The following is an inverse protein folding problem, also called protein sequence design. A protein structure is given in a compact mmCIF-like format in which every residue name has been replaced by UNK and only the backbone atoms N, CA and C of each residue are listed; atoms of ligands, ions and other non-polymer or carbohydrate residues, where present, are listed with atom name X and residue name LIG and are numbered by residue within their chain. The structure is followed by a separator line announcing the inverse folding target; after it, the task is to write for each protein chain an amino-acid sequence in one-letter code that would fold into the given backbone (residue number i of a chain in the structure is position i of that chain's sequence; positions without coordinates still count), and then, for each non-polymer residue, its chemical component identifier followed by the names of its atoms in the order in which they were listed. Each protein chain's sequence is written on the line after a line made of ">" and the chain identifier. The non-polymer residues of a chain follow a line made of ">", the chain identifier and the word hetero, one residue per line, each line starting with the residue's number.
data_IF_674624777177
#
_entry.id   IF_674624777177
#
_cell.length_a   1.000
_cell.length_b   1.000
_cell.length_c   1.000
_cell.angle_alpha   90.00
_cell.angle_beta   90.00
_cell.angle_gamma   90.00
#
_symmetry.space_group_name_H-M   'P 1'
#
loop_
_entity.id
_entity.type
_entity.pdbx_description
1 polymer ?
#
# COMPACT_ATOMS: atom_id res chain seq x y z
N UNK A 1 52.20 24.90 12.45
CA UNK A 1 51.57 24.98 11.32
C UNK A 1 50.88 23.54 11.17
N UNK A 2 51.89 22.44 11.69
CA UNK A 2 51.76 21.33 11.03
C UNK A 2 50.28 20.08 11.47
N UNK A 3 50.44 20.79 12.54
CA UNK A 3 48.69 19.96 13.40
C UNK A 3 48.09 20.58 13.01
N UNK A 4 47.13 21.26 11.96
CA UNK A 4 45.44 21.59 11.91
C UNK A 4 45.57 20.41 10.39
N UNK A 5 46.59 20.69 9.42
CA UNK A 5 46.40 20.06 8.29
C UNK A 5 46.12 18.40 8.59
N UNK A 6 46.44 17.89 9.47
CA UNK A 6 46.63 16.11 9.72
C UNK A 6 44.96 16.21 10.24
N UNK A 7 44.25 17.26 11.76
CA UNK A 7 43.13 17.35 11.91
C UNK A 7 41.78 17.59 10.90
N UNK A 8 42.23 18.76 9.71
CA UNK A 8 41.37 18.77 8.72
C UNK A 8 40.99 17.34 7.48
N UNK A 9 42.25 16.60 7.27
CA UNK A 9 42.06 15.65 6.57
C UNK A 9 41.35 14.30 7.28
N UNK A 10 41.67 14.28 9.05
CA UNK A 10 40.62 12.91 9.72
C UNK A 10 39.40 13.56 9.60
N UNK A 11 38.87 14.62 9.66
CA UNK A 11 37.67 15.12 9.84
C UNK A 11 37.04 15.16 8.04
N UNK A 12 37.28 15.50 7.44
CA UNK A 12 36.78 15.01 5.99
C UNK A 12 36.68 13.49 5.52
N UNK A 13 37.80 12.90 5.86
CA UNK A 13 37.60 11.31 6.04
C UNK A 13 36.21 11.05 6.54
N UNK A 14 36.07 11.08 7.97
CA UNK A 14 35.39 10.00 8.58
C UNK A 14 33.63 10.93 8.22
N UNK A 15 33.67 12.32 8.29
CA UNK A 15 32.41 12.78 7.20
C UNK A 15 32.49 12.07 6.24
N UNK A 16 33.09 11.84 4.85
CA UNK A 16 33.00 10.70 3.99
C UNK A 16 32.80 9.47 4.12
N UNK A 17 33.06 9.01 5.01
CA UNK A 17 32.39 7.46 4.97
C UNK A 17 31.60 7.79 5.80
N UNK A 18 31.22 8.81 6.78
CA UNK A 18 29.78 8.92 7.40
C UNK A 18 28.68 9.10 5.99
N UNK A 19 29.13 9.66 5.41
CA UNK A 19 27.54 9.89 3.99
C UNK A 19 27.69 8.87 3.58
N UNK A 20 28.97 7.68 2.92
CA UNK A 20 29.28 6.71 2.22
C UNK A 20 27.81 5.44 2.96
N UNK A 21 28.19 5.49 4.40
CA UNK A 21 27.44 4.48 5.15
C UNK A 21 25.97 5.16 5.25
N UNK A 22 25.37 6.50 5.17
CA UNK A 22 24.34 7.13 5.25
C UNK A 22 23.36 6.76 3.73
N UNK A 23 24.31 7.03 2.48
CA UNK A 23 24.02 6.58 1.12
C UNK A 23 23.93 4.62 1.21
N UNK A 24 24.19 3.78 2.11
CA UNK A 24 24.31 2.60 1.88
C UNK A 24 22.69 2.30 3.09
N UNK A 25 22.49 3.35 4.28
CA UNK A 25 21.39 2.55 4.60
C UNK A 25 20.37 3.35 4.79
N UNK A 26 19.81 4.31 3.79
CA UNK A 26 19.03 4.91 2.92
C UNK A 26 17.88 4.45 2.08
N UNK A 27 18.71 3.50 1.18
CA UNK A 27 17.45 2.89 0.22
C UNK A 27 16.89 1.87 1.19
N UNK A 28 17.63 1.21 2.10
CA UNK A 28 17.02 -0.11 3.32
C UNK A 28 16.07 0.89 4.03
N UNK A 29 16.26 1.87 4.23
CA UNK A 29 15.33 2.25 5.36
C UNK A 29 14.03 2.56 4.67
N UNK A 30 14.39 3.04 3.16
CA UNK A 30 13.09 3.28 2.25
C UNK A 30 12.13 2.21 2.12
N UNK A 31 13.02 1.09 1.67
CA UNK A 31 12.04 0.28 1.47
C UNK A 31 11.61 -0.68 2.46
N UNK A 32 11.91 -0.66 3.95
CA UNK A 32 11.54 -0.90 5.05
C UNK A 32 9.97 -0.20 5.18
N UNK A 33 10.17 1.15 5.17
CA UNK A 33 9.02 1.98 5.00
C UNK A 33 7.91 1.90 4.44
N UNK A 34 8.49 1.87 2.77
CA UNK A 34 7.45 2.07 1.92
C UNK A 34 6.35 0.59 1.72
N UNK A 35 7.50 -0.50 2.27
CA UNK A 35 6.83 -1.77 2.70
C UNK A 35 5.49 -1.70 3.37
N UNK A 36 6.07 -1.10 4.55
CA UNK A 36 4.96 -0.87 5.93
C UNK A 36 3.72 -0.40 5.02
N UNK A 37 4.04 0.79 4.41
CA UNK A 37 2.90 1.61 3.68
C UNK A 37 2.12 1.37 2.56
N UNK A 38 2.48 0.41 1.66
CA UNK A 38 2.14 -0.36 0.80
C UNK A 38 1.47 -2.07 1.31
N UNK A 39 1.58 -2.58 2.38
CA UNK A 39 0.72 -3.37 2.80
C UNK A 39 -0.18 -2.79 3.51
N UNK A 40 -0.42 -1.94 4.47
CA UNK A 40 -1.35 -1.01 4.60
C UNK A 40 -2.58 -0.46 3.84
N UNK A 41 -1.90 -0.14 2.17
CA UNK A 41 -3.23 0.06 1.35
C UNK A 41 -3.58 -1.16 0.99
N UNK A 42 -2.46 -2.29 0.86
CA UNK A 42 -3.24 -3.52 0.10
C UNK A 42 -4.51 -3.80 1.67
N UNK A 43 -4.04 -4.19 2.88
CA UNK A 43 -5.50 -3.74 4.26
C UNK A 43 -6.52 -3.41 3.26
N UNK A 44 -6.29 -1.64 3.51
CA UNK A 44 -7.55 -0.60 2.77
C UNK A 44 -7.75 -1.43 1.66
N UNK A 45 -7.59 -1.57 0.67
CA UNK A 45 -8.05 -2.38 -0.33
C UNK A 45 -8.78 -3.78 -0.67
N UNK A 46 -8.70 -4.63 0.59
CA UNK A 46 -9.13 -5.50 1.11
C UNK A 46 -10.34 -4.95 1.77
N UNK A 47 -10.36 -3.96 2.53
CA UNK A 47 -11.28 -3.83 3.15
C UNK A 47 -12.57 -2.90 2.10
N UNK A 48 -12.36 -2.18 1.53
CA UNK A 48 -12.94 -1.56 0.43
C UNK A 48 -13.77 -2.71 -0.84
N UNK A 49 -12.91 -3.43 -1.17
CA UNK A 49 -13.60 -4.52 -1.92
C UNK A 49 -14.32 -5.21 -1.18
N UNK A 50 -14.42 -5.74 0.13
CA UNK A 50 -14.99 -6.04 0.60
C UNK A 50 -16.70 -5.42 1.56
N UNK A 51 -16.50 -4.29 1.54
CA UNK A 51 -17.62 -3.70 1.56
C UNK A 51 -18.37 -3.28 0.39
N UNK A 52 -17.40 -2.85 -0.54
CA UNK A 52 -18.24 -2.79 -2.31
C UNK A 52 -18.61 -4.47 -2.38
N UNK A 53 -18.57 -5.97 -2.14
CA UNK A 53 -18.86 -7.18 -2.17
C UNK A 53 -19.82 -7.11 -1.04
N UNK A 54 -20.49 -6.25 0.28
CA UNK A 54 -21.60 -6.25 0.90
C UNK A 54 -22.42 -5.45 0.30
N UNK A 55 -22.02 -4.29 -0.08
CA UNK A 55 -22.99 -3.55 -0.81
C UNK A 55 -23.85 -4.29 -2.36
N UNK A 56 -22.75 -4.88 -2.91
CA UNK A 56 -23.67 -5.90 -4.20
C UNK A 56 -24.44 -6.77 -3.74
N UNK A 57 -24.37 -7.43 -2.99
CA UNK A 57 -24.95 -8.33 -2.22
C UNK A 57 -26.67 -7.72 -1.88
N UNK A 58 -26.87 -6.76 -1.49
CA UNK A 58 -27.64 -5.80 -0.70
C UNK A 58 -28.39 -5.39 -2.59
N UNK A 59 -27.65 -4.53 -3.28
CA UNK A 59 -28.13 -3.60 -3.90
C UNK A 59 -27.98 -4.16 -5.69
N UNK A 60 -27.14 -5.43 -6.01
CA UNK A 60 -26.87 -6.07 -7.07
C UNK A 60 -25.85 -5.27 -7.94
N UNK A 61 -25.33 -4.19 -7.54
CA UNK A 61 -24.72 -3.79 -8.13
C UNK A 61 -23.25 -2.85 -7.43
N UNK A 62 -22.31 -2.74 -8.12
CA UNK A 62 -21.82 -1.73 -7.28
C UNK A 62 -21.84 -0.56 -6.98
N UNK A 63 -20.84 0.40 -6.47
CA UNK A 63 -20.89 1.81 -6.13
C UNK A 63 -19.72 2.55 -6.19
N UNK A 64 -20.21 3.92 -6.63
CA UNK A 64 -18.95 5.16 -6.71
C UNK A 64 -19.10 5.97 -5.57
N UNK A 65 -20.19 5.75 -4.40
CA UNK A 65 -20.34 6.44 -3.93
C UNK A 65 -19.73 6.32 -2.23
N UNK A 66 -18.42 6.46 -1.98
CA UNK A 66 -17.98 6.27 -0.99
C UNK A 66 -18.89 6.28 0.34
N UNK A 67 -19.27 7.57 0.46
CA UNK A 67 -20.34 7.70 1.66
C UNK A 67 -21.36 6.22 1.39
N UNK A 68 -21.83 5.49 1.01
CA UNK A 68 -22.21 4.29 1.01
C UNK A 68 -21.84 3.45 2.03
N UNK A 69 -20.41 3.50 0.83
CA UNK A 69 -19.65 2.36 1.75
C UNK A 69 -19.32 2.75 3.33
N UNK A 70 -19.00 3.54 3.65
CA UNK A 70 -18.44 4.00 4.92
C UNK A 70 -19.28 3.18 5.68
N UNK A 71 -20.81 2.75 5.84
CA UNK A 71 -21.98 2.16 6.73
C UNK A 71 -20.68 0.70 6.57
N UNK A 72 -19.96 0.08 5.30
CA UNK A 72 -19.68 -1.60 5.84
C UNK A 72 -17.85 -1.42 6.11
N UNK A 73 -17.28 -0.29 5.99
CA UNK A 73 -15.83 0.10 5.77
C UNK A 73 -15.75 0.00 7.65
N UNK A 74 -14.72 -1.31 8.18
CA UNK A 74 -14.56 -1.33 9.26
C UNK A 74 -13.70 0.02 10.06
N UNK A 75 -13.72 0.31 11.28
CA UNK A 75 -13.33 1.62 11.81
C UNK A 75 -11.97 1.07 11.50
N UNK A 76 -10.93 1.74 10.88
CA UNK A 76 -9.61 1.19 10.56
C UNK A 76 -8.67 1.77 11.68
N UNK A 77 -7.59 1.26 12.60
CA UNK A 77 -7.24 1.60 13.09
C UNK A 77 -6.00 2.52 13.30
N UNK A 78 -6.07 3.53 14.06
CA UNK A 78 -5.33 4.70 13.89
C UNK A 78 -4.15 4.21 13.75
N UNK A 79 -3.35 3.38 14.32
CA UNK A 79 -1.98 2.96 13.49
C UNK A 79 -2.10 2.38 12.14
N UNK A 80 -2.90 2.14 11.32
CA UNK A 80 -2.57 1.51 9.90
C UNK A 80 -2.57 2.58 9.08
N UNK A 81 -3.73 3.92 9.75
CA UNK A 81 -3.28 4.89 8.57
C UNK A 81 -5.31 6.09 8.61
N UNK A 82 -4.91 6.36 7.96
CA UNK A 82 -6.60 7.25 8.13
C UNK A 82 -7.00 7.64 6.63
N UNK A 83 -8.05 7.24 6.48
CA UNK A 83 -9.29 7.52 5.62
C UNK A 83 -9.66 8.93 5.35
N UNK A 84 -9.15 9.90 4.42
CA UNK A 84 -9.85 11.20 4.21
C UNK A 84 -11.08 10.97 4.11
N UNK A 85 -11.39 12.49 4.23
CA UNK A 85 -13.42 12.59 4.34
C UNK A 85 -13.77 12.15 2.58
N UNK A 86 -15.30 11.52 2.88
CA UNK A 86 -15.68 10.81 1.43
C UNK A 86 -15.59 11.83 0.35
N UNK A 87 -15.01 11.64 -0.52
CA UNK A 87 -15.34 12.98 -2.00
C UNK A 87 -16.45 12.65 -2.63
N UNK A 88 -16.99 13.70 -3.45
CA UNK A 88 -17.99 13.55 -4.33
C UNK A 88 -18.27 12.28 -5.11
N UNK A 89 -19.06 11.78 -5.17
CA UNK A 89 -19.35 10.39 -6.21
C UNK A 89 -18.86 10.60 -7.28
N UNK A 90 -17.26 9.89 -7.45
CA UNK A 90 -16.75 9.20 -8.78
C UNK A 90 -15.31 10.15 -8.55
N UNK A 91 -15.07 10.22 -7.60
CA UNK A 91 -14.12 11.30 -7.06
C UNK A 91 -12.98 10.36 -6.45
N UNK A 92 -11.70 10.31 -6.46
CA UNK A 92 -10.60 9.65 -5.99
C UNK A 92 -10.78 9.45 -4.03
N UNK A 93 -10.76 8.77 -3.36
CA UNK A 93 -10.54 9.33 -1.97
C UNK A 93 -8.86 9.12 -1.47
N UNK A 94 -9.18 9.75 -0.38
CA UNK A 94 -7.54 9.48 -0.16
C UNK A 94 -7.38 9.23 1.48
N UNK A 95 -6.57 8.49 1.42
CA UNK A 95 -5.87 7.65 2.66
C UNK A 95 -4.31 7.55 2.78
N UNK A 96 -4.23 8.02 4.02
CA UNK A 96 -2.68 8.44 4.65
C UNK A 96 -2.27 7.79 5.98
N UNK A 97 -1.05 8.39 6.54
CA UNK A 97 -0.58 7.19 7.42
C UNK A 97 -0.70 8.23 8.96
N UNK A 98 -0.84 9.35 8.36
CA UNK A 98 -1.29 10.32 9.50
C UNK A 98 -2.32 11.55 9.61
N UNK A 99 -3.09 11.95 10.14
CA UNK A 99 -4.13 13.07 10.18
C UNK A 99 -3.83 14.33 9.03
N UNK A 100 -2.74 14.36 9.42
CA UNK A 100 -2.33 15.89 8.71
C UNK A 100 -2.12 15.67 7.03
N UNK A 101 -1.39 14.35 6.43
CA UNK A 101 -1.29 14.01 5.80
C UNK A 101 -2.73 13.58 4.56
N UNK A 102 -3.93 12.76 5.80
CA UNK A 102 -5.00 12.69 5.14
C UNK A 102 -5.91 14.45 4.99
N UNK A 103 -5.46 14.76 5.59
CA UNK A 103 -6.40 15.70 5.63
C UNK A 103 -5.24 17.09 3.96
N UNK A 104 -4.15 17.10 3.89
CA UNK A 104 -3.61 17.70 2.97
C UNK A 104 -3.23 16.78 1.10
N UNK A 105 -3.97 15.87 1.26
CA UNK A 105 -3.47 14.62 0.35
C UNK A 105 -2.25 14.81 0.29
N UNK A 106 -1.25 14.74 0.59
CA UNK A 106 0.31 14.97 0.59
C UNK A 106 1.23 13.62 0.48
N UNK A 107 1.38 12.49 1.68
CA UNK A 107 1.96 11.52 1.48
C UNK A 107 0.42 10.08 1.78
N UNK A 108 0.21 9.07 0.36
CA UNK A 108 -0.52 8.18 1.21
C UNK A 108 -0.80 7.52 -0.49
N UNK A 109 -2.21 6.79 -0.35
CA UNK A 109 -2.79 6.50 -1.55
C UNK A 109 -4.09 7.17 -2.10
N UNK A 110 -4.00 7.45 -3.47
CA UNK A 110 -5.42 8.28 -4.00
C UNK A 110 -6.24 6.53 -4.27
N UNK A 111 -6.67 6.73 -3.39
CA UNK A 111 -7.92 5.37 -3.95
C UNK A 111 -9.11 5.33 -4.54
N UNK A 112 -9.08 4.71 -6.11
CA UNK A 112 -10.56 4.71 -6.79
C UNK A 112 -10.99 3.57 -7.14
N UNK A 113 -12.31 4.45 -7.58
CA UNK A 113 -13.13 2.61 -7.88
C UNK A 113 -13.34 2.63 -9.03
N UNK A 114 -12.90 2.00 -9.90
CA UNK A 114 -13.45 1.48 -11.54
C UNK A 114 -14.06 0.57 -11.81
N UNK A 115 -15.44 0.75 -12.10
CA UNK A 115 -16.74 -0.07 -12.74
C UNK A 115 -17.08 0.23 -14.02
N UNK A 116 -17.43 -0.73 -14.21
CA UNK A 116 -18.21 -1.32 -15.73
C UNK A 116 -19.76 -0.62 -15.54
N UNK A 117 -19.75 -0.23 -17.40
CA UNK A 117 -20.82 0.38 -17.36
C UNK A 117 -22.43 -0.04 -16.37
N UNK A 118 -22.66 -1.09 -16.36
CA UNK A 118 -23.45 -2.37 -15.18
C UNK A 118 -23.15 -2.34 -14.46
N UNK A 119 -21.80 -1.74 -13.61
CA UNK A 119 -21.88 -1.93 -12.21
C UNK A 119 -21.69 -3.17 -11.55
N UNK A 120 -21.57 -4.33 -12.60
CA UNK A 120 -21.34 -5.92 -12.00
C UNK A 120 -20.05 -6.32 -11.85
N UNK A 121 -18.71 -5.46 -12.38
CA UNK A 121 -17.78 -5.59 -12.27
C UNK A 121 -17.10 -4.48 -12.17
N UNK A 122 -15.60 -4.30 -11.42
CA UNK A 122 -14.91 -3.04 -11.25
C UNK A 122 -13.89 -3.86 -10.49
N UNK A 123 -12.64 -3.16 -10.51
CA UNK A 123 -11.71 -2.83 -9.61
C UNK A 123 -11.43 -1.45 -8.70
N UNK A 124 -10.74 -1.55 -7.37
CA UNK A 124 -10.63 -0.68 -6.78
C UNK A 124 -8.83 -0.71 -6.56
N UNK A 125 -8.92 0.88 -7.10
CA UNK A 125 -7.01 0.88 -7.14
C UNK A 125 -6.54 1.85 -5.74
N UNK A 126 -5.10 1.63 -6.10
CA UNK A 126 -4.32 2.31 -4.77
C UNK A 126 -3.30 2.82 -5.19
N UNK A 127 -3.14 4.58 -6.16
CA UNK A 127 -2.11 5.39 -6.34
C UNK A 127 -1.25 5.67 -5.56
N UNK A 128 -0.16 5.39 -5.15
CA UNK A 128 0.68 6.04 -4.64
C UNK A 128 1.02 7.86 -4.56
N UNK A 129 0.61 8.23 -3.82
CA UNK A 129 1.53 9.70 -3.57
C UNK A 129 2.25 10.22 -2.89
N UNK A 130 3.05 11.00 -3.43
CA UNK A 130 4.15 11.20 -2.62
C UNK A 130 5.56 10.04 -2.37
N UNK A 131 6.39 10.58 -1.16
CA UNK A 131 7.51 9.32 -1.35
C UNK A 131 8.82 9.80 -2.58
N UNK A 132 9.37 8.43 -2.71
CA UNK A 132 10.25 8.54 -3.35
C UNK A 132 9.87 7.38 -5.18
N UNK A 133 8.70 6.58 -4.64
CA UNK A 133 8.77 5.92 -5.35
C UNK A 133 6.74 5.84 -5.89
N UNK A 134 7.07 5.90 -7.40
CA UNK A 134 6.04 5.78 -7.84
C UNK A 134 5.35 4.30 -8.30
N UNK A 135 4.00 3.65 -7.40
CA UNK A 135 3.67 2.52 -8.11
C UNK A 135 1.98 2.26 -7.70
N UNK A 136 1.29 1.46 -8.10
CA UNK A 136 -0.14 1.54 -7.91
C UNK A 136 -0.85 0.03 -7.64
N UNK A 137 -1.46 -0.18 -7.31
CA UNK A 137 -2.07 -1.34 -6.56
C UNK A 137 -3.77 -1.40 -6.88
N UNK A 138 -3.50 -2.45 -7.36
CA UNK A 138 -5.02 -2.62 -8.21
C UNK A 138 -5.83 -4.25 -7.16
N UNK A 139 -6.70 -3.97 -6.75
CA UNK A 139 -7.81 -5.23 -6.28
C UNK A 139 -9.33 -5.26 -7.23
N UNK A 140 -9.05 -6.81 -7.49
CA UNK A 140 -10.47 -6.98 -8.51
C UNK A 140 -11.53 -7.31 -7.57
N UNK A 141 -12.83 -6.66 -7.63
CA UNK A 141 -13.69 -6.58 -7.12
C UNK A 141 -14.76 -8.35 -6.71
N UNK A 142 -14.82 -9.02 -7.95
CA UNK A 142 -15.53 -10.05 -7.76
C UNK A 142 -14.77 -11.27 -7.50
N UNK A 143 -13.27 -10.91 -8.10
CA UNK A 143 -12.71 -11.88 -7.85
C UNK A 143 -11.14 -12.04 -6.54
N UNK A 144 -11.12 -11.06 -6.50
CA UNK A 144 -10.30 -10.49 -5.34
C UNK A 144 -8.60 -10.57 -5.98
N UNK A 145 -8.54 -10.48 -7.10
CA UNK A 145 -7.27 -10.49 -7.46
C UNK A 145 -6.59 -9.23 -7.57
N UNK A 146 -5.52 -9.98 -6.80
CA UNK A 146 -4.13 -8.75 -6.66
C UNK A 146 -3.33 -7.74 -7.81
N UNK A 147 -2.72 -7.27 -8.17
CA UNK A 147 -2.29 -6.30 -8.54
C UNK A 147 -1.06 -5.40 -8.62
N UNK A 148 -0.13 -5.26 -8.88
CA UNK A 148 1.04 -4.46 -8.70
C UNK A 148 1.82 -3.98 -9.71
N UNK A 149 1.50 -2.30 -10.19
CA UNK A 149 2.34 -2.02 -10.95
C UNK A 149 2.78 -0.79 -10.76
N UNK A 150 4.51 -0.83 -11.06
CA UNK A 150 5.29 0.33 -10.75
C UNK A 150 6.80 0.45 -11.94
N UNK A 151 6.85 1.44 -12.10
CA UNK A 151 7.88 1.80 -12.59
C UNK A 151 9.39 2.70 -11.93
N UNK A 152 10.29 1.86 -12.71
CA UNK A 152 11.67 1.88 -11.89
C UNK A 152 11.99 0.37 -11.00
N UNK A 153 13.00 -0.04 -11.05
CA UNK A 153 13.48 -1.26 -10.38
C UNK A 153 13.24 -1.17 -8.40
N UNK A 154 12.95 -0.26 -7.73
CA UNK A 154 12.92 -0.25 -6.46
C UNK A 154 11.56 -0.87 -6.37
N UNK A 155 11.06 -0.20 -6.93
CA UNK A 155 9.10 0.09 -7.02
C UNK A 155 8.54 -1.35 -7.60
N UNK A 156 9.55 -1.94 -8.55
CA UNK A 156 9.58 -3.44 -8.94
C UNK A 156 9.48 -4.44 -8.32
N UNK A 157 10.94 -4.11 -7.33
CA UNK A 157 11.09 -4.87 -6.49
C UNK A 157 9.53 -4.80 -5.34
N UNK A 158 9.70 -3.68 -4.34
CA UNK A 158 8.45 -3.91 -4.05
C UNK A 158 6.88 -4.64 -4.26
N UNK A 159 6.39 -4.32 -5.76
CA UNK A 159 5.33 -5.36 -6.32
C UNK A 159 5.78 -6.74 -6.40
N UNK A 160 6.59 -7.40 -6.65
CA UNK A 160 6.92 -8.18 -6.39
C UNK A 160 6.90 -9.12 -5.35
N UNK A 161 7.77 -8.74 -4.09
CA UNK A 161 7.50 -8.87 -2.77
C UNK A 161 6.21 -9.07 -2.15
N UNK A 162 5.30 -7.92 -2.40
CA UNK A 162 3.83 -7.85 -2.40
C UNK A 162 3.15 -9.24 -2.72
N UNK A 163 3.43 -8.51 -3.63
CA UNK A 163 2.10 -9.94 -5.15
C UNK A 163 2.97 -11.50 -4.47
N UNK A 164 3.84 -12.01 -4.46
CA UNK A 164 4.23 -13.14 -3.56
C UNK A 164 4.17 -13.02 -2.51
N UNK A 165 3.90 -12.48 -1.48
CA UNK A 165 3.02 -12.55 -0.46
C UNK A 165 2.00 -12.45 0.00
N UNK A 166 1.01 -11.76 -0.88
CA UNK A 166 -0.17 -12.27 -1.36
C UNK A 166 -0.90 -13.04 -1.39
N UNK A 167 -0.10 -13.98 -3.02
CA UNK A 167 0.07 -15.69 -3.58
C UNK A 167 0.25 -16.77 -2.01
N UNK A 168 1.56 -16.35 -1.22
CA UNK A 168 0.89 -17.50 -0.60
C UNK A 168 0.14 -17.37 1.00
N UNK A 169 -0.52 -16.22 1.10
CA UNK A 169 -2.19 -15.98 1.92
C UNK A 169 -2.99 -16.91 0.89
N UNK A 170 -3.00 -16.72 -0.50
CA UNK A 170 -4.44 -17.61 -1.37
C UNK A 170 -4.27 -19.18 -1.31
N UNK A 171 -2.84 -19.67 -0.96
CA UNK A 171 -2.54 -21.31 -1.56
C UNK A 171 -3.54 -21.54 0.12
N UNK A 172 -4.36 -22.16 0.08
CA UNK A 172 -5.27 -23.03 0.99
C UNK A 172 -3.76 -23.73 2.09
N UNK A 173 -4.23 -24.00 2.91
CA UNK A 173 -3.27 -25.10 3.65
C UNK A 173 -3.77 -26.30 3.49
N UNK A 174 -3.87 -26.83 2.17
CA UNK A 174 -4.42 -28.16 2.21
C UNK A 174 -3.48 -29.17 2.06
N UNK A 175 -2.36 -29.13 3.08
CA UNK A 175 -1.69 -30.49 3.20
C UNK A 175 -1.12 -30.28 4.38
N UNK A 176 -1.58 -30.59 5.50
CA UNK A 176 -1.28 -31.25 6.92
C UNK A 176 -2.28 -32.39 7.88
N UNK A 177 -3.20 -32.70 7.15
CA UNK A 177 -4.02 -33.51 7.92
C UNK A 177 -4.41 -34.85 7.45
N UNK A 178 -3.65 -35.31 6.25
CA UNK A 178 -3.88 -36.36 5.25
C UNK A 178 -2.87 -37.11 6.32
N UNK A 179 -1.41 -36.82 6.69
CA UNK A 179 -0.52 -38.11 6.92
C UNK A 179 -0.80 -38.37 8.55
N UNK A 180 -2.07 -38.05 9.37
CA UNK A 180 -2.03 -38.61 10.64
C UNK A 180 -3.34 -40.38 11.04
N UNK A 181 -4.18 -40.53 9.95
CA UNK A 181 -4.48 -41.69 9.81
C UNK A 181 -4.19 -42.64 8.94
N UNK A 182 -2.86 -43.07 8.80
CA UNK A 182 -2.29 -44.08 8.28
C UNK A 182 -1.15 -44.64 9.24
N UNK A 183 -1.30 -44.31 10.82
CA UNK A 183 -0.94 -45.38 11.74
C UNK A 183 -1.40 -46.70 12.51
#
# INVERSE_FOLDING_TARGET
>A
MKKKKFELKSFSLILLVGLLILAGLFPFYERTVEGSKAAAAVSILLNVSASENQYFIKNKSYTYDWSSLDKFLPNIPKKQGFLGAAPEVGQARFFAFTAKDAALGKDGFALDLQLNKEKTEGTVTAVRKGGLFGYTLEMSLAEGDFACKAEGKIAKYLCNKLTAELEKLRVPQETSEEEKVQK
#
